data_IF_040812209664
#
_entry.id   IF_040812209664
#
_cell.length_a   1.000
_cell.length_b   1.000
_cell.length_c   1.000
_cell.angle_alpha   90.00
_cell.angle_beta   90.00
_cell.angle_gamma   90.00
#
_symmetry.space_group_name_H-M   'P 1'
#
loop_
_entity.id
_entity.type
_entity.pdbx_description
1 polymer ?
#
# COMPACT_ATOMS: atom_id res chain seq x y z
N UNK A 1 10.98 7.37 19.55
CA UNK A 1 9.96 7.87 18.67
C UNK A 1 9.12 6.90 19.02
N UNK A 2 7.62 7.12 18.94
CA UNK A 2 6.41 6.61 18.97
C UNK A 2 6.06 5.95 17.72
N UNK A 3 5.22 4.93 17.36
CA UNK A 3 4.81 4.65 15.77
C UNK A 3 3.56 4.51 15.92
N UNK A 4 2.82 4.98 14.89
CA UNK A 4 1.27 4.89 15.25
C UNK A 4 0.88 3.52 13.67
N UNK A 5 0.59 2.92 14.27
CA UNK A 5 0.60 1.82 13.01
C UNK A 5 -1.42 1.94 12.86
N UNK A 6 -1.69 2.14 11.90
CA UNK A 6 -2.66 2.57 11.43
C UNK A 6 -3.39 1.63 10.24
N UNK A 7 -4.89 0.84 10.84
CA UNK A 7 -4.75 -0.28 10.16
C UNK A 7 -6.11 0.42 10.11
N UNK A 8 -6.50 -0.08 8.72
CA UNK A 8 -7.98 0.17 7.93
C UNK A 8 -8.81 -1.61 7.74
N UNK A 9 -9.69 -1.80 7.93
CA UNK A 9 -10.38 -3.19 8.03
C UNK A 9 -11.57 -3.08 7.99
N UNK A 10 -12.28 -4.36 6.91
CA UNK A 10 -13.69 -4.68 6.20
C UNK A 10 -13.11 -6.29 6.36
N UNK A 11 -14.09 -6.85 6.67
CA UNK A 11 -15.24 -8.33 6.74
C UNK A 11 -13.59 -9.41 6.77
N UNK A 12 -12.78 -9.18 7.24
CA UNK A 12 -11.82 -9.89 7.93
C UNK A 12 -11.72 -9.96 9.71
N UNK A 13 -11.42 -11.26 9.71
CA UNK A 13 -11.40 -11.52 11.90
C UNK A 13 -10.02 -12.54 11.52
N UNK A 14 -9.75 -13.60 10.52
CA UNK A 14 -9.17 -14.45 10.92
C UNK A 14 -7.96 -14.18 10.75
N UNK A 15 -7.34 -13.53 9.51
CA UNK A 15 -6.08 -12.75 8.99
C UNK A 15 -5.69 -11.90 10.31
N UNK A 16 -6.51 -10.83 10.69
CA UNK A 16 -6.09 -9.93 11.95
C UNK A 16 -5.68 -10.08 13.06
N UNK A 17 -6.44 -11.24 13.09
CA UNK A 17 -5.60 -12.18 14.67
C UNK A 17 -4.12 -12.67 14.51
N UNK A 18 -3.75 -13.01 13.13
CA UNK A 18 -2.13 -13.56 13.04
C UNK A 18 -1.67 -12.21 13.09
N UNK A 19 -1.73 -11.03 12.20
CA UNK A 19 -1.28 -9.56 12.76
C UNK A 19 -1.34 -9.03 14.23
N UNK A 20 -2.71 -9.16 14.71
CA UNK A 20 -2.27 -8.52 15.94
C UNK A 20 -1.54 -9.46 17.39
N UNK A 21 -1.36 -11.03 17.00
CA UNK A 21 -0.04 -11.65 17.68
C UNK A 21 1.19 -11.08 17.42
N UNK A 22 1.51 -11.22 15.70
CA UNK A 22 2.46 -10.66 15.41
C UNK A 22 3.19 -8.78 16.02
N UNK A 23 2.21 -8.43 16.25
CA UNK A 23 2.50 -7.29 17.14
C UNK A 23 2.36 -7.01 19.00
N UNK A 24 2.59 -8.42 19.46
CA UNK A 24 2.64 -8.34 20.90
C UNK A 24 3.81 -8.92 21.34
N UNK A 25 4.73 -9.70 20.04
CA UNK A 25 5.71 -10.19 19.96
C UNK A 25 6.92 -9.37 19.82
N UNK A 26 6.32 -8.47 19.18
CA UNK A 26 7.48 -6.96 19.04
C UNK A 26 8.43 -6.63 19.95
N UNK A 27 9.94 -6.57 19.87
CA UNK A 27 10.79 -6.22 20.60
C UNK A 27 10.94 -4.93 21.00
N UNK A 28 9.96 -3.71 20.02
CA UNK A 28 10.00 -2.44 20.60
C UNK A 28 8.43 -2.19 20.70
N UNK A 29 7.91 -1.66 21.85
CA UNK A 29 7.07 -1.45 22.76
C UNK A 29 6.26 -0.34 22.66
N UNK A 30 6.97 1.08 22.21
CA UNK A 30 6.71 2.42 22.25
C UNK A 30 5.98 2.43 20.98
N UNK A 31 4.44 1.64 20.63
CA UNK A 31 3.39 1.83 19.57
C UNK A 31 2.37 1.89 20.09
N UNK A 32 1.74 2.47 19.60
CA UNK A 32 0.10 1.95 19.39
C UNK A 32 -0.76 1.76 17.98
N UNK A 33 -1.26 1.41 18.06
CA UNK A 33 -2.59 0.58 16.55
C UNK A 33 -3.43 1.51 16.63
N UNK A 34 -4.10 1.70 16.05
CA UNK A 34 -5.39 2.35 15.79
C UNK A 34 -6.00 1.62 14.61
N UNK A 35 -7.25 1.46 14.70
CA UNK A 35 -8.19 0.49 13.91
C UNK A 35 -9.08 1.31 13.70
N UNK A 36 -9.18 1.60 12.15
CA UNK A 36 -10.83 2.04 11.45
C UNK A 36 -11.47 1.00 11.16
N UNK A 37 -12.34 0.26 12.27
CA UNK A 37 -13.46 -0.72 12.14
C UNK A 37 -14.50 -0.02 10.86
N UNK A 38 -14.62 -0.57 9.85
CA UNK A 38 -15.78 -0.29 8.53
C UNK A 38 -16.88 -1.32 8.74
N UNK A 39 -16.68 -2.46 9.68
CA UNK A 39 -17.98 -3.80 9.73
C UNK A 39 -18.95 -2.94 10.49
N UNK A 40 -20.00 -3.61 10.08
CA UNK A 40 -21.54 -3.15 10.49
C UNK A 40 -21.82 -3.89 12.11
N UNK A 41 -21.45 -5.22 11.83
CA UNK A 41 -22.01 -6.58 12.40
C UNK A 41 -21.67 -6.14 13.83
N UNK A 42 -20.24 -5.61 14.04
CA UNK A 42 -19.30 -5.93 15.38
C UNK A 42 -18.27 -6.97 15.31
N UNK A 43 -18.49 -7.85 14.12
CA UNK A 43 -17.83 -8.80 14.06
C UNK A 43 -16.30 -9.19 14.92
N UNK A 44 -15.49 -7.84 14.93
CA UNK A 44 -14.16 -7.58 15.20
C UNK A 44 -14.22 -7.22 16.76
N UNK A 45 -15.16 -6.99 17.21
CA UNK A 45 -15.30 -6.23 19.19
C UNK A 45 -14.61 -7.27 19.85
N UNK A 46 -15.01 -8.50 19.53
CA UNK A 46 -14.63 -8.87 21.02
C UNK A 46 -12.87 -9.22 20.32
N UNK A 47 -12.61 -9.09 19.32
CA UNK A 47 -11.05 -9.26 18.90
C UNK A 47 -10.18 -8.09 19.54
N UNK A 48 -10.65 -7.25 19.66
CA UNK A 48 -10.65 -5.87 19.88
C UNK A 48 -10.40 -5.70 21.58
N UNK A 49 -11.52 -6.02 22.21
CA UNK A 49 -11.72 -5.83 23.73
C UNK A 49 -10.64 -6.83 24.19
N UNK A 50 -10.18 -8.16 23.45
CA UNK A 50 -9.69 -9.20 24.26
C UNK A 50 -7.63 -8.46 24.00
N UNK A 51 -7.26 -8.06 22.96
CA UNK A 51 -6.29 -7.25 22.55
C UNK A 51 -5.82 -6.04 23.50
N UNK A 52 -6.71 -5.31 23.26
CA UNK A 52 -6.51 -3.86 24.54
C UNK A 52 -6.21 -4.21 25.54
N UNK A 53 -6.10 -5.60 25.87
CA UNK A 53 -5.50 -5.83 27.67
C UNK A 53 -3.85 -6.06 26.90
N UNK A 54 -3.87 -6.24 25.96
CA UNK A 54 -2.17 -6.42 26.10
C UNK A 54 -1.26 -5.51 25.56
N UNK A 55 -1.83 -4.47 25.02
CA UNK A 55 -1.25 -2.67 23.67
C UNK A 55 -2.18 -2.26 23.62
N UNK A 56 -1.30 -0.96 23.45
CA UNK A 56 -2.24 0.23 23.40
C UNK A 56 -2.84 0.20 22.03
N UNK A 57 -4.70 -0.21 22.07
CA UNK A 57 -5.52 0.19 20.94
C UNK A 57 -6.19 1.04 20.91
N UNK A 58 -6.36 1.68 19.68
CA UNK A 58 -7.15 2.98 19.82
C UNK A 58 -8.37 1.75 18.62
N UNK A 59 -9.86 1.53 19.00
CA UNK A 59 -10.54 1.12 17.98
C UNK A 59 -11.91 1.85 17.38
N UNK A 60 -12.02 2.61 16.04
CA UNK A 60 -12.72 3.43 15.81
C UNK A 60 -13.65 2.63 14.89
N UNK A 61 -14.61 2.87 15.21
CA UNK A 61 -15.60 2.34 14.37
C UNK A 61 -16.31 3.23 13.01
N UNK A 62 -16.23 3.08 12.05
CA UNK A 62 -16.45 4.04 11.00
C UNK A 62 -17.79 3.82 9.98
N UNK A 63 -19.01 4.67 9.66
CA UNK A 63 -19.96 4.31 9.29
C UNK A 63 -19.84 4.70 7.46
N UNK A 64 -18.51 4.45 6.83
CA UNK A 64 -18.57 4.94 5.59
C UNK A 64 -17.34 3.59 5.42
N UNK A 65 -17.07 3.51 4.17
CA UNK A 65 -15.64 2.82 3.35
C UNK A 65 -14.95 3.38 2.01
N UNK A 66 -14.20 2.28 2.12
CA UNK A 66 -12.89 2.83 1.58
C UNK A 66 -11.07 3.05 2.29
N UNK A 67 -10.55 2.51 1.77
CA UNK A 67 -9.67 2.26 2.61
C UNK A 67 -8.22 3.22 2.71
N UNK A 68 -8.46 4.02 1.65
CA UNK A 68 -7.43 5.23 1.79
C UNK A 68 -8.27 6.44 2.65
N UNK A 69 -9.59 6.33 2.89
CA UNK A 69 -10.32 7.47 3.23
C UNK A 69 -10.28 7.32 4.87
N UNK A 70 -10.15 5.56 5.65
CA UNK A 70 -10.29 4.65 6.59
C UNK A 70 -9.17 5.17 7.20
N UNK A 71 -7.56 5.24 6.35
CA UNK A 71 -6.11 5.40 6.78
C UNK A 71 -6.44 7.24 6.92
N UNK A 72 -6.73 7.93 5.97
CA UNK A 72 -6.54 9.33 6.66
C UNK A 72 -7.41 9.75 7.39
N UNK A 73 -8.28 9.38 7.72
CA UNK A 73 -9.14 9.92 9.03
C UNK A 73 -7.52 9.17 10.30
N UNK A 74 -7.61 8.07 10.30
CA UNK A 74 -6.24 7.33 11.29
C UNK A 74 -5.13 8.30 11.46
N UNK A 75 -4.42 8.74 10.12
CA UNK A 75 -3.74 9.82 10.37
C UNK A 75 -4.00 11.05 11.06
N UNK A 76 -5.35 11.45 11.21
CA UNK A 76 -5.86 12.29 12.62
C UNK A 76 -5.73 12.23 13.68
N UNK A 77 -5.65 10.73 14.20
CA UNK A 77 -5.94 10.11 15.20
C UNK A 77 -4.52 9.79 16.04
N UNK A 78 -3.49 10.26 14.82
CA UNK A 78 -1.89 9.55 15.30
C UNK A 78 -1.11 10.34 16.28
N UNK A 79 -0.90 9.76 17.05
CA UNK A 79 0.15 10.31 18.38
C UNK A 79 1.36 9.96 18.01
N UNK A 80 2.10 8.89 16.93
CA UNK A 80 3.63 8.75 16.92
C UNK A 80 4.20 9.69 16.14
N UNK A 81 5.41 9.43 16.29
CA UNK A 81 6.45 9.76 15.08
C UNK A 81 6.85 9.14 13.96
N UNK A 82 6.75 8.39 13.75
CA UNK A 82 6.15 7.71 12.94
C UNK A 82 4.89 7.56 12.35
N UNK A 83 4.35 7.08 11.31
CA UNK A 83 2.89 6.49 10.89
C UNK A 83 3.15 5.17 10.18
N UNK A 84 2.50 3.95 10.13
CA UNK A 84 2.45 3.28 8.74
C UNK A 84 1.25 2.59 8.66
N UNK A 85 0.77 2.26 7.18
CA UNK A 85 -0.30 1.67 7.61
C UNK A 85 -0.13 0.02 7.33
N UNK A 86 -0.18 -0.88 7.71
CA UNK A 86 -0.80 -2.49 8.26
C UNK A 86 -1.91 -2.83 7.17
N UNK A 87 -1.65 -4.20 6.38
CA UNK A 87 -2.74 -4.73 6.19
C UNK A 87 -3.52 -6.08 7.30
N UNK A 88 -4.41 -6.16 7.57
CA UNK A 88 -4.86 -6.20 8.12
C UNK A 88 -4.61 -8.47 8.05
N UNK A 89 -3.86 -8.54 6.96
CA UNK A 89 -3.27 -9.76 6.64
C UNK A 89 -2.25 -10.14 6.62
N UNK A 90 -1.29 -8.97 6.82
CA UNK A 90 0.28 -9.16 7.04
C UNK A 90 0.74 -9.50 7.99
N UNK A 91 1.71 -9.73 8.54
CA UNK A 91 2.64 -10.62 9.84
C UNK A 91 3.89 -10.02 9.96
N UNK A 92 4.39 -8.94 11.30
CA UNK A 92 5.96 -8.61 11.65
C UNK A 92 6.50 -9.51 11.81
N UNK A 93 7.31 -9.38 10.93
CA UNK A 93 8.74 -10.31 11.92
C UNK A 93 8.72 -9.06 13.56
N UNK A 94 9.36 -10.15 14.08
CA UNK A 94 9.36 -9.77 15.68
C UNK A 94 9.96 -8.61 16.01
N UNK A 95 10.81 -7.97 15.41
CA UNK A 95 12.10 -6.83 15.43
C UNK A 95 11.35 -6.05 14.07
N UNK A 96 10.78 -5.62 13.54
CA UNK A 96 10.30 -4.94 12.19
C UNK A 96 10.16 -3.77 13.08
N UNK A 97 9.79 -3.40 13.86
CA UNK A 97 9.32 -1.76 14.97
C UNK A 97 10.74 -1.13 15.48
N UNK A 98 11.58 -2.36 15.91
CA UNK A 98 12.96 -2.06 16.33
C UNK A 98 13.70 -1.17 15.53
N UNK A 99 13.77 -2.54 14.33
CA UNK A 99 14.48 -2.09 13.23
C UNK A 99 13.85 -0.59 12.55
N UNK A 100 13.35 -0.24 12.23
CA UNK A 100 12.61 0.61 11.91
C UNK A 100 12.93 1.90 12.80
N UNK A 101 12.73 1.89 13.88
CA UNK A 101 13.23 3.02 15.03
C UNK A 101 14.68 3.33 14.50
N UNK A 102 15.56 2.28 14.44
CA UNK A 102 16.89 2.26 14.26
C UNK A 102 16.92 2.95 13.12
N UNK A 103 16.76 2.25 12.20
CA UNK A 103 16.79 3.00 10.38
C UNK A 103 16.73 4.40 10.75
N UNK A 104 15.08 5.02 10.84
CA UNK A 104 15.46 6.52 11.46
C UNK A 104 16.10 7.19 12.33
N UNK A 105 16.44 6.64 13.15
CA UNK A 105 17.80 7.58 14.57
C UNK A 105 18.92 7.27 13.34
N UNK A 106 19.33 6.35 12.57
CA UNK A 106 20.75 5.93 12.10
C UNK A 106 20.90 7.23 10.70
N UNK A 107 19.64 7.41 10.15
CA UNK A 107 19.64 8.35 8.67
C UNK A 107 18.27 9.33 9.38
N UNK A 108 19.33 10.57 9.99
CA UNK A 108 18.25 11.87 10.25
C UNK A 108 17.47 12.43 9.52
N UNK A 109 17.78 12.42 8.07
CA UNK A 109 17.25 13.10 6.70
C UNK A 109 16.32 12.15 6.00
N UNK A 110 16.02 11.05 6.44
CA UNK A 110 15.05 9.86 6.12
C UNK A 110 13.94 10.52 6.40
N UNK A 111 12.98 10.32 5.75
CA UNK A 111 11.78 10.75 5.52
C UNK A 111 10.49 9.30 5.53
N UNK A 112 10.94 8.67 4.62
CA UNK A 112 9.96 7.03 4.19
C UNK A 112 11.21 5.98 4.08
N UNK A 113 10.73 5.32 5.03
CA UNK A 113 11.75 3.68 5.13
C UNK A 113 10.87 2.78 4.64
N UNK A 114 11.45 1.94 3.71
CA UNK A 114 10.14 0.83 3.03
C UNK A 114 10.98 -0.14 3.32
N UNK A 115 10.18 -1.37 4.01
CA UNK A 115 10.67 -2.86 4.13
C UNK A 115 10.66 -3.63 3.00
N UNK A 116 10.91 -4.73 2.91
CA UNK A 116 10.90 -5.92 1.84
C UNK A 116 9.63 -7.01 2.80
N UNK A 117 8.92 -6.82 1.25
CA UNK A 117 7.46 -7.90 1.39
C UNK A 117 7.60 -9.20 1.29
N UNK A 118 7.82 -10.21 2.15
CA UNK A 118 8.03 -11.31 2.55
C UNK A 118 6.89 -12.24 1.85
N UNK A 119 7.22 -13.75 1.46
CA UNK A 119 5.91 -14.32 1.30
C UNK A 119 6.31 -15.35 2.59
N UNK A 120 4.99 -16.09 3.33
CA UNK A 120 5.43 -17.14 4.58
C UNK A 120 6.58 -18.08 4.60
N UNK A 121 7.18 -18.01 3.42
CA UNK A 121 8.52 -18.83 3.27
C UNK A 121 9.77 -17.44 3.05
N UNK A 122 10.39 -17.77 3.74
CA UNK A 122 10.90 -16.07 4.65
C UNK A 122 12.96 -15.88 3.80
N UNK A 123 12.53 -16.65 2.57
CA UNK A 123 13.16 -16.52 1.58
C UNK A 123 12.95 -16.27 -0.03
N UNK A 124 11.77 -16.09 -0.01
CA UNK A 124 10.94 -15.64 -1.43
C UNK A 124 10.11 -14.30 -1.14
N UNK A 125 10.27 -12.85 -1.58
CA UNK A 125 9.85 -11.83 -1.78
C UNK A 125 7.82 -12.27 -2.29
N UNK A 126 7.11 -11.55 -1.36
CA UNK A 126 6.04 -11.50 -1.88
C UNK A 126 5.56 -10.54 -2.95
N UNK A 127 4.30 -9.68 -2.34
CA UNK A 127 3.82 -8.79 -3.39
C UNK A 127 4.81 -7.43 -3.47
N UNK A 128 4.54 -6.33 -4.46
CA UNK A 128 5.41 -5.05 -4.38
C UNK A 128 6.34 -5.58 -5.53
N UNK A 129 7.44 -4.22 -5.18
CA UNK A 129 8.63 -3.96 -5.95
C UNK A 129 9.77 -4.10 -4.90
N UNK A 130 10.16 -5.20 -4.80
CA UNK A 130 11.44 -5.98 -3.64
C UNK A 130 12.79 -6.05 -4.21
N UNK A 131 13.83 -5.65 -3.83
CA UNK A 131 14.83 -6.34 -4.32
C UNK A 131 16.22 -6.94 -2.69
N UNK A 132 17.07 -7.47 -3.36
CA UNK A 132 18.09 -8.19 -2.56
C UNK A 132 18.77 -7.31 -1.53
N UNK A 133 19.17 -5.83 -2.19
CA UNK A 133 19.97 -4.58 -2.16
C UNK A 133 19.33 -3.78 -1.28
N UNK A 134 19.89 -3.17 -0.12
CA UNK A 134 19.07 -2.13 0.57
C UNK A 134 19.83 -0.74 -0.25
N UNK A 135 18.80 0.33 -0.55
CA UNK A 135 19.03 1.45 -1.25
C UNK A 135 18.42 2.30 -1.40
N UNK A 136 18.53 3.84 -1.40
CA UNK A 136 18.01 5.09 -1.50
C UNK A 136 17.12 4.54 -2.92
N UNK A 137 16.00 5.46 -3.24
CA UNK A 137 14.92 5.49 -4.18
C UNK A 137 14.77 6.81 -4.55
N UNK A 138 13.71 6.67 -5.84
CA UNK A 138 13.38 7.76 -6.19
C UNK A 138 12.00 7.54 -7.24
N UNK A 139 11.50 8.67 -7.88
CA UNK A 139 10.39 8.80 -8.37
C UNK A 139 10.11 7.42 -9.29
N UNK A 140 11.58 7.34 -10.20
CA UNK A 140 11.68 6.08 -11.32
C UNK A 140 12.08 4.99 -11.31
N UNK A 141 12.19 4.70 -9.60
CA UNK A 141 12.21 3.10 -9.21
C UNK A 141 11.80 3.09 -7.62
N UNK A 142 10.73 3.43 -7.95
CA UNK A 142 9.84 3.47 -6.36
C UNK A 142 10.21 1.94 -5.85
N UNK A 143 9.82 1.56 -4.61
CA UNK A 143 10.04 0.07 -3.85
C UNK A 143 8.94 0.09 -3.23
N UNK A 144 8.70 -1.00 -2.76
CA UNK A 144 7.93 -2.04 -1.57
C UNK A 144 6.24 -1.59 -1.97
N UNK A 145 5.49 -1.66 -1.17
CA UNK A 145 3.89 -2.09 -1.23
C UNK A 145 3.53 -0.95 -0.16
N UNK A 146 2.29 -1.02 -0.02
CA UNK A 146 2.23 0.21 1.33
C UNK A 146 1.85 -0.68 2.52
N UNK A 147 1.66 -1.86 2.77
CA UNK A 147 1.73 -2.11 4.32
C UNK A 147 3.50 -2.10 4.67
N UNK A 148 4.29 -1.82 3.62
CA UNK A 148 5.45 -1.88 4.15
C UNK A 148 6.65 -0.58 4.35
N UNK A 149 5.47 0.38 4.05
CA UNK A 149 5.84 1.74 4.34
C UNK A 149 6.08 2.46 5.50
N UNK A 150 6.90 3.25 5.80
CA UNK A 150 6.85 3.79 7.51
C UNK A 150 7.17 5.29 7.20
N UNK A 151 6.68 6.46 7.52
CA UNK A 151 7.04 7.67 7.33
C UNK A 151 7.06 8.20 8.64
N UNK A 152 8.28 9.46 9.05
CA UNK A 152 8.85 10.04 9.96
C UNK A 152 7.82 11.19 10.02
N UNK A 153 7.28 11.49 10.79
CA UNK A 153 6.31 12.45 10.96
C UNK A 153 6.17 14.21 10.57
N UNK A 154 7.66 14.20 11.22
CA UNK A 154 8.76 15.02 11.10
C UNK A 154 9.52 15.83 10.50
N UNK A 155 9.48 14.58 9.30
CA UNK A 155 10.44 14.51 7.72
C UNK A 155 9.67 14.66 6.70
N UNK A 156 8.67 13.96 6.70
CA UNK A 156 7.67 14.21 5.76
C UNK A 156 7.14 15.52 5.49
N UNK A 157 7.17 16.32 4.09
CA UNK A 157 5.93 17.33 4.31
C UNK A 157 4.80 17.17 4.72
N UNK A 158 3.98 17.78 5.40
CA UNK A 158 2.84 17.63 6.06
C UNK A 158 1.63 17.66 4.84
N UNK A 159 1.99 19.17 4.21
CA UNK A 159 1.00 18.90 3.52
C UNK A 159 0.77 18.50 2.16
N UNK A 160 1.74 17.16 1.99
CA UNK A 160 1.55 16.21 1.16
C UNK A 160 1.19 14.86 1.54
N UNK A 161 1.01 14.64 3.14
CA UNK A 161 0.79 13.36 3.85
C UNK A 161 0.16 13.48 4.10
N UNK A 162 -1.38 12.91 3.03
CA UNK A 162 -2.78 12.28 3.52
C UNK A 162 -3.06 11.86 2.22
N UNK A 163 -3.78 10.63 2.25
CA UNK A 163 -4.34 9.84 1.14
C UNK A 163 -5.33 10.60 0.26
N UNK A 164 -5.49 10.19 -0.75
CA UNK A 164 -6.25 11.19 -1.99
C UNK A 164 -7.43 9.70 -1.66
N UNK A 165 -8.88 10.04 -1.56
CA UNK A 165 -9.69 9.40 -1.71
C UNK A 165 -10.29 8.84 -3.04
N UNK A 166 -10.09 9.68 -3.71
CA UNK A 166 -10.21 9.04 -5.02
C UNK A 166 -9.85 7.65 -5.46
N UNK A 167 -8.32 7.08 -4.95
CA UNK A 167 -7.51 6.06 -4.82
C UNK A 167 -7.95 5.10 -4.05
N UNK A 168 -7.62 3.57 -4.42
CA UNK A 168 -8.00 2.96 -3.29
C UNK A 168 -8.64 1.45 -3.23
N UNK A 169 -8.76 0.54 -2.63
CA UNK A 169 -9.77 -0.35 -2.59
C UNK A 169 -11.08 0.66 -2.41
N UNK A 170 -12.53 0.39 -3.42
CA UNK A 170 -13.70 0.62 -3.15
C UNK A 170 -13.97 2.70 -3.05
N UNK A 171 -12.72 2.88 -3.77
CA UNK A 171 -12.67 4.00 -4.87
C UNK A 171 -12.92 4.22 -5.34
N UNK A 172 -13.23 5.29 -6.15
CA UNK A 172 -13.09 6.08 -7.29
C UNK A 172 -12.27 5.19 -8.52
N UNK A 173 -10.93 5.20 -8.22
CA UNK A 173 -10.11 4.12 -9.04
C UNK A 173 -9.44 3.51 -8.34
N UNK A 174 -10.03 2.16 -8.18
CA UNK A 174 -9.30 0.77 -7.42
C UNK A 174 -8.01 0.78 -7.35
N UNK A 175 -7.27 0.84 -6.30
CA UNK A 175 -5.99 0.70 -6.46
C UNK A 175 -5.11 1.68 -6.59
N UNK A 176 -3.89 1.95 -6.50
CA UNK A 176 -2.87 2.68 -6.86
C UNK A 176 -2.88 3.87 -5.63
N UNK A 177 -3.65 3.95 -4.73
CA UNK A 177 -3.02 4.86 -3.14
C UNK A 177 -1.77 4.97 -2.68
N UNK A 178 -1.61 3.34 -2.51
CA UNK A 178 0.41 3.75 -2.00
C UNK A 178 0.91 4.66 -2.89
N UNK A 179 1.02 3.95 -4.10
CA UNK A 179 1.93 4.75 -5.37
C UNK A 179 1.71 5.96 -5.52
N UNK A 180 0.51 6.77 -5.47
CA UNK A 180 -0.08 8.13 -5.43
C UNK A 180 1.02 8.70 -4.81
N UNK A 181 0.46 8.48 -2.98
CA UNK A 181 1.04 8.72 -2.22
C UNK A 181 2.55 9.07 -2.23
N UNK A 182 3.06 7.65 -2.65
CA UNK A 182 4.98 7.72 -2.26
C UNK A 182 5.41 8.88 -3.47
N UNK A 183 4.63 8.84 -5.01
CA UNK A 183 5.38 9.43 -6.24
C UNK A 183 5.02 10.67 -5.82
N UNK A 184 4.23 11.43 -4.57
CA UNK A 184 3.51 12.85 -4.57
C UNK A 184 4.85 13.35 -3.57
N UNK A 185 5.08 12.22 -2.44
CA UNK A 185 6.29 12.60 -1.33
C UNK A 185 8.01 12.83 -1.90
N UNK A 186 7.80 11.72 -3.03
CA UNK A 186 9.41 12.07 -3.77
C UNK A 186 8.98 13.19 -4.37
N UNK A 187 8.19 13.69 -5.29
CA UNK A 187 8.18 14.83 -5.81
C UNK A 187 8.07 15.99 -5.19
N UNK A 188 7.81 16.23 -3.92
CA UNK A 188 7.96 16.99 -2.55
C UNK A 188 9.52 17.14 -2.00
N UNK A 189 10.14 15.83 -2.70
CA UNK A 189 11.80 15.78 -2.37
C UNK A 189 11.89 15.17 -1.47
N UNK A 190 10.82 14.17 -0.65
CA UNK A 190 11.33 13.88 0.45
C UNK A 190 12.11 12.17 0.32
N UNK A 191 12.85 12.20 1.59
CA UNK A 191 13.75 10.68 0.85
C UNK A 191 13.52 9.90 1.29
N UNK A 192 13.56 8.81 0.36
CA UNK A 192 13.31 7.38 0.64
C UNK A 192 14.43 5.97 0.34
N UNK A 193 14.54 5.21 1.77
CA UNK A 193 15.37 4.22 1.35
C UNK A 193 14.61 3.29 1.42
N UNK A 194 15.25 1.82 0.73
CA UNK A 194 14.46 0.73 0.99
C UNK A 194 15.26 -0.15 1.85
N UNK A 195 15.20 -1.26 2.81
CA UNK A 195 16.08 -2.20 2.94
C UNK A 195 15.39 -3.73 3.20
N UNK A 196 15.74 -4.70 2.76
CA UNK A 196 15.12 -5.90 2.81
C UNK A 196 15.30 -6.96 4.14
N UNK A 197 16.33 -6.21 4.81
CA UNK A 197 16.91 -6.75 6.33
C UNK A 197 15.34 -6.30 7.03
N UNK A 198 14.44 -5.51 6.95
CA UNK A 198 12.80 -5.24 7.42
C UNK A 198 12.05 -6.24 7.43
N UNK A 199 11.69 -7.33 7.72
CA UNK A 199 10.72 -8.69 7.16
C UNK A 199 9.07 -7.79 7.45
N UNK A 200 8.40 -7.89 6.61
CA UNK A 200 7.13 -7.98 6.61
C UNK A 200 6.31 -9.40 5.60
N UNK A 201 5.80 -10.06 6.28
CA UNK A 201 5.53 -11.73 5.43
C UNK A 201 3.61 -11.26 5.29
N UNK A 202 3.47 -11.91 4.05
CA UNK A 202 1.88 -11.41 3.41
C UNK A 202 2.00 -12.65 2.10
N UNK A 203 0.47 -13.13 2.34
CA UNK A 203 0.58 -14.65 1.68
C UNK A 203 0.63 -13.76 0.22
N UNK A 204 1.41 -14.64 -0.59
CA UNK A 204 1.62 -14.48 -2.13
C UNK A 204 1.00 -14.63 -2.52
N UNK A 205 -0.56 -14.57 -2.86
CA UNK A 205 -1.55 -14.81 -3.51
C UNK A 205 -1.33 -15.02 -5.34
N UNK A 206 -1.62 -15.71 -5.89
CA UNK A 206 -0.80 -15.95 -7.63
C UNK A 206 -1.87 -14.67 -7.96
N UNK A 207 -1.73 -13.81 -8.35
CA UNK A 207 -1.95 -12.80 -9.54
C UNK A 207 -3.02 -13.12 -10.35
N UNK A 208 -2.58 -14.30 -10.65
CA UNK A 208 -3.29 -15.11 -11.91
C UNK A 208 -4.74 -15.66 -11.20
N UNK A 209 -4.63 -16.16 -9.93
CA UNK A 209 -5.99 -16.61 -9.56
C UNK A 209 -6.80 -15.60 -9.03
N UNK A 210 -6.37 -13.93 -9.14
CA UNK A 210 -7.21 -13.31 -8.50
C UNK A 210 -8.30 -12.81 -9.31
N UNK A 211 -8.58 -12.95 -10.62
CA UNK A 211 -8.89 -13.06 -11.78
C UNK A 211 -8.78 -11.48 -12.57
N UNK A 212 -9.18 -11.72 -13.81
CA UNK A 212 -8.77 -10.61 -14.59
C UNK A 212 -9.56 -9.37 -14.74
N UNK A 213 -10.75 -9.59 -13.75
CA UNK A 213 -11.29 -8.36 -13.30
C UNK A 213 -10.94 -7.95 -11.64
N UNK A 214 -10.32 -8.32 -11.32
CA UNK A 214 -9.39 -7.45 -10.34
C UNK A 214 -8.44 -6.86 -10.97
N UNK A 215 -7.91 -7.36 -11.81
CA UNK A 215 -6.54 -6.78 -12.63
C UNK A 215 -7.30 -5.20 -13.18
N UNK A 216 -8.23 -5.55 -14.34
CA UNK A 216 -8.62 -4.75 -14.46
C UNK A 216 -8.83 -3.10 -13.54
N UNK A 217 -9.82 -3.40 -12.87
CA UNK A 217 -9.68 -2.55 -11.58
C UNK A 217 -8.54 -1.60 -11.26
N UNK A 218 -7.37 -2.75 -10.76
CA UNK A 218 -6.79 -2.56 -10.41
C UNK A 218 -5.67 -1.55 -10.83
N UNK A 219 -5.82 -1.49 -12.45
CA UNK A 219 -4.72 -1.24 -13.06
C UNK A 219 -6.00 0.29 -13.69
N UNK A 220 -7.00 0.52 -13.57
CA UNK A 220 -7.25 1.71 -13.52
C UNK A 220 -7.02 2.96 -12.85
N UNK A 221 -6.71 2.19 -11.31
CA UNK A 221 -5.90 3.04 -10.09
C UNK A 221 -4.03 3.68 -11.30
N UNK A 222 -3.46 3.01 -11.34
CA UNK A 222 -2.52 2.96 -12.48
C UNK A 222 -2.78 4.19 -13.13
N UNK A 223 -3.57 3.54 -14.09
CA UNK A 223 -3.67 4.87 -15.00
C UNK A 223 -4.39 6.16 -14.73
N UNK A 224 -5.35 6.35 -13.82
CA UNK A 224 -5.38 7.60 -13.04
C UNK A 224 -4.41 8.45 -12.63
N UNK A 225 -3.60 7.93 -12.17
CA UNK A 225 -2.75 8.65 -10.98
C UNK A 225 -1.30 9.04 -12.10
N UNK A 226 -1.19 8.19 -13.17
CA UNK A 226 -0.68 8.57 -14.36
C UNK A 226 -1.10 10.21 -15.04
N UNK A 227 -2.48 9.90 -15.11
CA UNK A 227 -2.88 11.29 -15.53
C UNK A 227 -3.45 12.16 -14.81
N UNK A 228 -3.31 12.18 -13.12
CA UNK A 228 -2.87 13.32 -12.54
C UNK A 228 -1.98 13.68 -12.85
N UNK A 229 -0.47 12.99 -12.45
CA UNK A 229 0.64 13.99 -12.53
C UNK A 229 0.91 14.44 -14.12
N UNK A 230 0.48 14.02 -15.41
CA UNK A 230 0.59 14.38 -16.01
C UNK A 230 -0.30 16.00 -16.22
N UNK A 231 -1.42 15.79 -15.69
CA UNK A 231 -2.56 17.23 -15.66
C UNK A 231 -1.79 18.13 -15.05
N UNK A 232 -0.41 17.67 -13.71
CA UNK A 232 0.41 18.92 -13.28
C UNK A 232 1.28 19.37 -13.91
N UNK A 233 1.39 18.69 -15.00
CA UNK A 233 2.81 19.36 -15.72
C UNK A 233 3.94 18.06 -15.36
N UNK A 234 3.83 17.01 -14.26
CA UNK A 234 5.13 16.49 -14.15
C UNK A 234 5.68 15.92 -15.65
N UNK A 235 6.95 16.34 -15.94
CA UNK A 235 7.74 15.56 -17.04
C UNK A 235 8.15 13.99 -16.49
N UNK A 236 8.24 13.59 -15.29
CA UNK A 236 8.93 12.24 -15.20
C UNK A 236 7.53 11.04 -15.22
N UNK A 237 6.47 11.79 -15.26
CA UNK A 237 5.62 11.02 -15.15
C UNK A 237 5.82 9.65 -16.65
N UNK A 238 6.16 11.00 -17.36
CA UNK A 238 6.55 10.53 -18.84
C UNK A 238 7.29 8.90 -18.88
N UNK A 239 7.99 8.71 -17.75
CA UNK A 239 8.30 7.36 -17.55
C UNK A 239 7.76 6.01 -17.28
N UNK A 240 6.51 6.64 -17.12
CA UNK A 240 5.61 5.29 -16.27
C UNK A 240 4.78 5.26 -17.57
N UNK A 241 4.41 6.44 -18.17
CA UNK A 241 3.39 6.37 -19.28
C UNK A 241 4.53 5.30 -19.87
N UNK A 242 5.34 5.43 -20.57
CA UNK A 242 6.16 4.37 -21.69
C UNK A 242 6.49 3.35 -21.01
N UNK A 243 6.65 3.05 -19.61
CA UNK A 243 7.00 1.86 -19.23
C UNK A 243 5.24 1.15 -18.75
N UNK A 244 4.61 1.38 -17.97
CA UNK A 244 3.17 0.94 -17.60
C UNK A 244 2.39 1.11 -18.91
N UNK A 245 2.14 1.78 -19.81
CA UNK A 245 1.17 1.86 -20.86
C UNK A 245 1.40 1.27 -22.07
N UNK A 246 2.75 1.35 -22.33
CA UNK A 246 3.28 1.04 -23.27
C UNK A 246 4.38 -0.27 -23.22
N UNK A 247 5.50 -0.15 -22.43
CA UNK A 247 6.82 -1.46 -22.58
C UNK A 247 6.06 -2.82 -21.93
N UNK A 248 5.76 -2.39 -20.77
CA UNK A 248 5.70 -3.47 -19.62
C UNK A 248 3.87 -4.25 -20.53
N UNK A 249 2.78 -3.89 -20.85
CA UNK A 249 1.72 -5.12 -21.28
C UNK A 249 2.08 -5.31 -22.68
N UNK A 250 2.97 -4.63 -23.66
CA UNK A 250 3.23 -5.23 -24.92
C UNK A 250 4.28 -6.82 -24.09
N UNK A 251 5.33 -6.14 -23.49
CA UNK A 251 6.17 -7.39 -23.70
C UNK A 251 5.53 -8.70 -23.03
N UNK A 252 4.66 -8.23 -21.93
CA UNK A 252 3.61 -8.76 -21.44
C UNK A 252 2.39 -9.88 -21.85
N UNK A 253 2.27 -9.75 -23.14
CA UNK A 253 1.50 -9.93 -24.42
C UNK A 253 2.23 -10.75 -24.95
N UNK A 254 3.17 -10.73 -25.61
CA UNK A 254 4.58 -11.25 -26.51
C UNK A 254 4.57 -12.47 -25.94
N UNK A 255 5.15 -12.33 -24.44
CA UNK A 255 5.80 -13.59 -23.90
C UNK A 255 5.06 -14.67 -23.28
N UNK A 256 3.11 -14.12 -22.90
CA UNK A 256 2.07 -14.98 -23.23
C UNK A 256 1.95 -16.14 -24.68
N UNK A 257 1.58 -14.92 -25.72
CA UNK A 257 1.75 -15.60 -26.83
C UNK A 257 2.84 -16.63 -27.02
N UNK A 258 4.06 -16.47 -26.94
CA UNK A 258 5.23 -17.19 -27.26
C UNK A 258 5.21 -18.32 -26.38
N UNK A 259 4.60 -18.18 -25.44
CA UNK A 259 4.43 -19.11 -24.23
C UNK A 259 3.18 -19.88 -24.30
N UNK A 260 2.07 -19.64 -25.39
CA UNK A 260 0.80 -20.44 -25.56
C UNK A 260 -0.24 -20.08 -24.25
N UNK A 261 0.39 -19.43 -23.79
CA UNK A 261 -0.59 -19.28 -21.93
C UNK A 261 -1.58 -18.18 -22.24
N UNK A 262 -3.03 -18.46 -23.05
CA UNK A 262 -3.94 -17.29 -23.07
C UNK A 262 -4.59 -17.23 -21.66
N UNK A 263 -4.56 -17.60 -20.54
CA UNK A 263 -4.58 -17.01 -19.21
C UNK A 263 -3.96 -15.85 -18.71
N UNK A 264 -2.68 -15.70 -19.44
CA UNK A 264 -1.51 -14.78 -18.76
C UNK A 264 -1.56 -13.74 -19.88
N UNK A 265 -2.19 -14.01 -21.17
CA UNK A 265 -2.49 -13.01 -22.13
C UNK A 265 -3.43 -12.40 -22.30
N UNK A 266 -4.74 -12.90 -21.93
CA UNK A 266 -5.80 -12.03 -21.04
C UNK A 266 -5.66 -11.33 -19.78
N UNK A 267 -4.85 -11.54 -19.19
CA UNK A 267 -4.40 -11.05 -17.67
C UNK A 267 -3.57 -9.67 -18.35
N UNK A 268 -3.37 -10.16 -19.08
CA UNK A 268 -1.58 -8.83 -19.81
C UNK A 268 -3.03 -7.74 -20.76
N UNK A 269 -3.86 -8.02 -21.08
CA UNK A 269 -5.19 -7.70 -21.97
C UNK A 269 -5.80 -6.63 -21.40
N UNK A 270 -6.14 -7.46 -20.05
CA UNK A 270 -6.94 -6.69 -19.13
C UNK A 270 -6.06 -5.64 -18.07
N UNK A 271 -5.28 -5.55 -17.82
CA UNK A 271 -3.88 -5.24 -17.08
C UNK A 271 -3.95 -3.41 -18.44
N UNK A 272 -3.54 -3.82 -19.33
CA UNK A 272 -3.33 -2.77 -20.77
C UNK A 272 -4.92 -1.91 -20.53
N UNK A 273 -5.89 -2.52 -20.70
CA UNK A 273 -7.38 -1.79 -20.81
C UNK A 273 -7.84 -0.94 -20.16
N UNK A 274 -7.19 -1.59 -18.09
CA UNK A 274 -7.38 -1.10 -17.30
C UNK A 274 -6.69 0.38 -17.00
N UNK A 275 -5.30 0.44 -17.46
CA UNK A 275 -4.60 1.23 -17.43
C UNK A 275 -4.65 2.73 -18.28
N UNK A 276 -5.67 2.31 -19.24
CA UNK A 276 -5.42 3.25 -20.33
C UNK A 276 -7.28 3.88 -20.25
N UNK A 277 -8.12 2.92 -19.40
CA UNK A 277 -9.27 3.51 -19.09
C UNK A 277 -8.90 4.34 -18.16
N UNK A 278 -8.30 4.09 -16.80
CA UNK A 278 -8.60 4.83 -15.63
C UNK A 278 -7.63 6.44 -16.07
N UNK A 279 -6.47 6.09 -16.95
CA UNK A 279 -5.88 7.55 -17.99
C UNK A 279 -6.96 8.40 -18.03
N UNK A 280 -8.04 7.50 -19.10
CA UNK A 280 -8.87 8.48 -19.51
C UNK A 280 -9.76 9.05 -18.90
N UNK A 281 -10.19 8.28 -17.59
CA UNK A 281 -11.31 8.67 -16.99
C UNK A 281 -10.95 9.56 -16.08
N UNK A 282 -9.74 9.61 -14.82
CA UNK A 282 -9.27 10.76 -14.28
C UNK A 282 -9.50 12.13 -14.91
N UNK A 283 -10.87 12.99 -13.94
CA UNK A 283 -10.68 14.20 -14.30
C UNK A 283 -12.15 14.45 -15.08
N UNK A 284 -12.46 13.15 -15.42
CA UNK A 284 -13.78 13.50 -16.14
C UNK A 284 -15.21 13.79 -15.15
N UNK A 285 -15.91 14.55 -15.38
CA UNK A 285 -17.31 14.87 -14.54
C UNK A 285 -18.40 13.03 -14.33
N UNK A 286 -17.88 12.32 -15.16
CA UNK A 286 -19.20 11.22 -15.27
C UNK A 286 -18.73 10.27 -14.16
N UNK A 287 -19.80 10.00 -13.40
CA UNK A 287 -20.28 8.81 -12.71
C UNK A 287 -20.03 7.43 -13.54
N UNK A 288 -18.73 6.85 -13.69
CA UNK A 288 -19.00 5.04 -14.11
C UNK A 288 -20.41 4.43 -13.29
N UNK A 289 -21.43 4.63 -13.57
CA UNK A 289 -22.14 3.99 -13.00
C UNK A 289 -21.15 2.20 -13.68
N UNK A 290 -21.22 1.88 -13.10
CA UNK A 290 -20.75 0.44 -12.69
C UNK A 290 -21.91 -0.66 -13.38
N UNK A 291 -22.65 -0.61 -14.24
CA UNK A 291 -23.69 -2.23 -14.69
C UNK A 291 -23.07 -3.00 -13.80
N UNK A 292 -24.05 -3.91 -12.83
CA UNK A 292 -23.84 -4.82 -12.08
C UNK A 292 -23.58 -6.40 -13.17
#
# INVERSE_FOLDING_TARGET
MKISLILATLGRDIELLDFLKSLIFQTYQNYELIVIDQNQDGKIDHIMQRFSRCMDIKHVKVNFTGNARARDYGITLAQGDIVAFPDDDCVYDKKVLQAVVSEFNRRKTLAILVAGSYDFSPTRFSIGVNSRRARYFSRLNMMGVEFTQFFALDRVDRQQFHLDHDFGIGAKYDGAEGFELMYRLLRAGNRAFYTPRIKIYHANKDHYSLGTARMLRYSTGVGAYIRKFVKQNDLFIGYYILRKMMIAPVLKMTLALLTLNFGKLLYAYCNLVGVWRGFFAYGRSETLTLEH
#
